data_IF_301507345902
#
_entry.id   IF_301507345902
#
_cell.length_a   1.000
_cell.length_b   1.000
_cell.length_c   1.000
_cell.angle_alpha   90.00
_cell.angle_beta   90.00
_cell.angle_gamma   90.00
#
_symmetry.space_group_name_H-M   'P 1'
#
loop_
_entity.id
_entity.type
_entity.pdbx_description
1 polymer ?
#
# COMPACT_ATOMS: atom_id res chain seq x y z
N UNK A 1 10.69 10.82 5.61
CA UNK A 1 10.17 9.28 5.40
C UNK A 1 9.20 9.18 4.39
N UNK A 2 8.44 9.56 5.00
CA UNK A 2 6.61 9.56 4.02
C UNK A 2 6.80 9.95 2.30
N UNK A 3 7.45 11.28 1.62
CA UNK A 3 7.77 11.35 0.35
C UNK A 3 8.62 10.34 -0.13
N UNK A 4 9.62 9.67 0.99
CA UNK A 4 10.85 8.44 -0.20
C UNK A 4 9.92 7.47 0.06
N UNK A 5 8.98 6.67 0.98
CA UNK A 5 8.60 5.59 1.00
C UNK A 5 7.29 5.93 -0.54
N UNK A 6 7.04 6.60 -0.62
CA UNK A 6 5.55 7.02 -1.79
C UNK A 6 6.48 6.76 -2.66
N UNK A 7 7.68 7.42 -3.21
CA UNK A 7 8.23 7.26 -4.65
C UNK A 7 9.15 5.88 -4.12
N UNK A 8 9.14 4.97 -3.60
CA UNK A 8 10.04 3.28 -3.82
C UNK A 8 8.84 2.56 -4.13
N UNK A 9 7.88 2.57 -3.32
CA UNK A 9 6.65 2.28 -3.76
C UNK A 9 6.34 2.26 -5.25
N UNK A 10 6.55 3.59 -5.85
CA UNK A 10 5.64 3.56 -7.25
C UNK A 10 6.74 3.21 -8.03
N UNK A 11 7.82 3.17 -7.85
CA UNK A 11 9.63 2.35 -8.18
C UNK A 11 8.94 0.76 -9.09
N UNK A 12 8.77 0.39 -7.88
CA UNK A 12 8.92 -0.52 -7.34
C UNK A 12 7.37 -0.97 -8.31
N UNK A 13 6.53 -0.64 -8.12
CA UNK A 13 5.10 -0.57 -9.17
C UNK A 13 5.53 -0.76 -10.46
N UNK A 14 6.73 0.48 -10.96
CA UNK A 14 6.84 0.55 -12.43
C UNK A 14 7.84 -0.31 -12.73
N UNK A 15 8.43 -1.33 -11.45
CA UNK A 15 9.38 -2.31 -12.13
C UNK A 15 8.68 -3.61 -12.29
N UNK A 16 7.68 -4.10 -10.99
CA UNK A 16 6.97 -5.19 -11.41
C UNK A 16 6.07 -5.26 -12.49
N UNK A 17 5.20 -3.79 -13.45
CA UNK A 17 4.78 -3.54 -14.90
C UNK A 17 5.72 -4.42 -15.57
N UNK A 18 6.57 -3.50 -15.56
CA UNK A 18 8.25 -3.88 -16.69
C UNK A 18 8.58 -5.46 -16.51
N UNK A 19 8.17 -5.87 -15.36
CA UNK A 19 9.02 -7.37 -15.46
C UNK A 19 7.53 -8.12 -15.60
N UNK A 20 6.42 -7.75 -15.49
CA UNK A 20 5.26 -8.49 -16.08
C UNK A 20 5.18 -8.43 -17.68
N UNK A 21 5.50 -7.69 -18.39
CA UNK A 21 5.86 -7.62 -19.97
C UNK A 21 6.76 -8.25 -20.34
N UNK A 22 7.70 -9.26 -19.59
CA UNK A 22 8.63 -9.99 -19.92
C UNK A 22 8.23 -11.20 -20.30
N UNK A 23 7.41 -11.55 -19.94
CA UNK A 23 6.07 -13.29 -20.04
C UNK A 23 6.96 -14.57 -18.83
N UNK A 24 6.83 -15.45 -18.71
CA UNK A 24 6.61 -16.13 -17.82
C UNK A 24 7.95 -16.24 -16.69
N UNK A 25 9.09 -15.62 -16.90
CA UNK A 25 10.17 -15.65 -16.17
C UNK A 25 10.20 -14.54 -15.47
N UNK A 26 8.89 -13.57 -15.98
CA UNK A 26 9.08 -12.24 -15.58
C UNK A 26 7.84 -12.04 -14.52
N UNK A 27 6.72 -12.97 -14.48
CA UNK A 27 5.71 -13.32 -13.43
C UNK A 27 6.21 -13.58 -12.20
N UNK A 28 7.50 -14.69 -12.16
CA UNK A 28 8.32 -14.60 -10.77
C UNK A 28 9.02 -13.79 -10.48
N UNK A 29 9.32 -12.41 -11.17
CA UNK A 29 10.11 -11.37 -10.25
C UNK A 29 8.68 -10.55 -9.78
N UNK A 30 7.42 -10.05 -10.94
CA UNK A 30 6.43 -9.79 -10.46
C UNK A 30 5.92 -10.31 -8.78
N UNK A 31 6.23 -11.28 -8.44
CA UNK A 31 5.32 -12.14 -7.29
C UNK A 31 6.64 -11.69 -5.98
N UNK A 32 7.72 -12.12 -6.38
CA UNK A 32 8.73 -11.26 -5.49
C UNK A 32 8.91 -10.30 -5.39
N UNK A 33 8.47 -9.07 -5.82
CA UNK A 33 8.56 -7.62 -6.30
C UNK A 33 7.32 -7.26 -4.81
N UNK A 34 6.15 -8.16 -5.58
CA UNK A 34 4.89 -7.40 -4.96
C UNK A 34 5.49 -8.08 -3.62
N UNK A 35 5.41 -9.11 -2.89
CA UNK A 35 5.60 -9.75 -1.86
C UNK A 35 6.75 -8.89 -0.77
N UNK A 36 7.75 -7.93 -1.36
CA UNK A 36 8.81 -7.78 -0.71
C UNK A 36 8.04 -5.85 -0.65
N UNK A 37 6.72 -5.68 -1.58
CA UNK A 37 6.13 -4.30 -1.53
C UNK A 37 5.24 -4.47 -0.08
N UNK A 38 4.48 -5.65 -0.06
CA UNK A 38 3.46 -6.15 0.50
C UNK A 38 3.78 -5.74 2.02
N UNK A 39 5.55 -6.87 2.47
CA UNK A 39 5.66 -6.80 3.58
C UNK A 39 5.94 -5.28 3.99
N UNK A 40 6.52 -4.26 3.25
CA UNK A 40 7.06 -3.30 3.54
C UNK A 40 5.91 -2.20 3.47
N UNK A 41 4.67 -2.38 2.73
CA UNK A 41 3.45 -1.52 3.16
C UNK A 41 2.74 -2.07 4.44
N UNK A 42 2.76 -3.42 5.02
CA UNK A 42 2.15 -3.89 6.20
C UNK A 42 2.99 -2.97 6.98
N UNK A 43 4.62 -3.14 7.50
CA UNK A 43 4.79 -2.52 8.17
C UNK A 43 4.87 -0.91 8.32
N UNK A 44 5.22 -0.51 7.47
CA UNK A 44 4.25 0.86 7.00
C UNK A 44 3.07 1.45 8.09
N UNK A 45 2.16 0.22 7.65
CA UNK A 45 1.18 0.91 7.88
C UNK A 45 0.82 0.32 9.44
N UNK A 46 1.95 -0.36 10.16
CA UNK A 46 1.59 -0.63 11.35
C UNK A 46 2.05 0.41 11.70
N UNK A 47 3.50 1.10 11.85
CA UNK A 47 3.97 2.17 12.57
C UNK A 47 2.82 3.54 12.21
N UNK A 48 2.70 3.92 11.16
CA UNK A 48 1.38 4.89 10.66
C UNK A 48 -0.05 4.76 11.96
N UNK A 49 -0.23 3.09 12.54
CA UNK A 49 -1.56 3.05 13.07
C UNK A 49 -1.14 3.19 14.62
N UNK A 50 0.22 2.79 15.12
CA UNK A 50 0.70 3.43 16.40
C UNK A 50 1.01 4.65 16.92
N UNK A 51 1.43 5.46 15.50
CA UNK A 51 1.68 6.71 15.12
C UNK A 51 0.00 7.89 15.84
N UNK A 52 -0.34 7.59 14.87
CA UNK A 52 -1.60 8.13 14.56
C UNK A 52 -3.11 7.84 15.52
N UNK A 53 -2.71 8.64 16.91
CA UNK A 53 -3.77 8.49 18.11
C UNK A 53 -4.72 9.87 17.81
N UNK A 54 -4.25 10.54 16.93
CA UNK A 54 -4.86 12.08 16.93
C UNK A 54 -5.25 12.62 15.32
N UNK A 55 -5.21 12.39 14.89
CA UNK A 55 -5.88 12.52 13.38
C UNK A 55 -7.49 12.02 12.87
N UNK A 56 -8.33 12.01 12.98
CA UNK A 56 -9.63 11.26 13.02
C UNK A 56 -10.39 11.16 11.53
N UNK A 57 -9.84 11.98 10.57
CA UNK A 57 -9.56 10.99 9.14
C UNK A 57 -9.32 9.92 8.40
N UNK A 58 -7.52 10.04 8.60
CA UNK A 58 -6.97 8.73 8.75
C UNK A 58 -7.20 7.70 8.89
N UNK A 59 -7.56 7.92 10.66
CA UNK A 59 -7.97 6.45 10.91
C UNK A 59 -8.87 5.92 10.49
N UNK A 60 -10.27 6.79 9.76
CA UNK A 60 -11.20 5.66 8.94
C UNK A 60 -10.62 4.61 7.92
N UNK A 61 -9.71 5.55 7.00
CA UNK A 61 -9.13 4.93 5.80
C UNK A 61 -8.24 4.16 5.69
N UNK A 62 -7.64 3.85 7.35
CA UNK A 62 -6.52 3.18 7.71
C UNK A 62 -7.42 1.88 8.66
N UNK A 63 -8.42 2.11 9.09
CA UNK A 63 -9.50 0.75 9.68
C UNK A 63 -10.34 -0.08 8.34
N UNK A 64 -10.49 1.01 6.99
CA UNK A 64 -10.72 0.13 6.08
C UNK A 64 -9.71 -0.96 5.29
N UNK A 65 -8.44 -0.47 5.47
CA UNK A 65 -7.23 -0.96 4.91
C UNK A 65 -6.96 -2.25 5.45
N UNK A 66 -7.29 -2.24 6.95
CA UNK A 66 -7.01 -3.41 7.73
C UNK A 66 -8.24 -4.43 8.01
N UNK A 67 -9.14 -3.49 7.96
CA UNK A 67 -9.96 -4.54 6.90
C UNK A 67 -10.18 -5.56 5.99
N UNK A 68 -9.53 -5.30 4.70
CA UNK A 68 -9.25 -5.61 3.51
C UNK A 68 -8.18 -6.03 3.62
N UNK A 69 -6.79 -6.20 4.40
CA UNK A 69 -5.77 -7.15 4.77
C UNK A 69 -5.99 -8.37 5.54
N UNK A 70 -7.11 -8.15 6.42
CA UNK A 70 -8.00 -9.15 7.25
C UNK A 70 -8.38 -10.33 6.68
N UNK A 71 -9.38 -9.69 5.30
CA UNK A 71 -10.71 -10.56 4.96
C UNK A 71 -9.32 -11.44 3.90
N UNK A 72 -8.35 -10.67 3.53
CA UNK A 72 -7.25 -11.33 2.59
C UNK A 72 -6.52 -12.71 3.13
N UNK A 73 -6.03 -11.75 4.41
CA UNK A 73 -5.21 -13.35 5.06
C UNK A 73 -6.72 -14.50 5.49
N UNK A 74 -7.66 -14.38 5.72
CA UNK A 74 -8.61 -14.70 6.15
C UNK A 74 -9.23 -16.23 5.07
N UNK A 75 -9.70 -15.19 4.22
CA UNK A 75 -9.54 -15.96 2.46
C UNK A 75 -8.44 -17.36 2.30
N UNK A 76 -7.40 -16.49 2.36
CA UNK A 76 -6.14 -17.74 2.03
C UNK A 76 -6.31 -18.60 3.05
N UNK A 77 -6.27 -18.43 4.35
CA UNK A 77 -6.53 -19.41 5.53
C UNK A 77 -7.68 -20.63 4.97
N UNK A 78 -8.71 -20.35 4.47
CA UNK A 78 -9.84 -20.88 4.29
C UNK A 78 -9.92 -21.48 2.63
N UNK A 79 -9.47 -20.70 1.80
CA UNK A 79 -8.70 -21.79 0.93
C UNK A 79 -7.84 -22.66 0.91
N UNK A 80 -6.85 -22.76 1.47
CA UNK A 80 -5.72 -23.10 1.81
C UNK A 80 -6.06 -24.57 2.67
N UNK A 81 -7.17 -24.47 3.58
CA UNK A 81 -7.63 -25.25 4.69
C UNK A 81 -8.69 -26.00 3.77
N UNK A 82 -9.37 -25.82 3.03
CA UNK A 82 -10.74 -26.85 2.61
C UNK A 82 -10.13 -27.19 0.94
N UNK A 83 -8.77 -26.81 0.29
CA UNK A 83 -8.77 -27.40 -0.86
C UNK A 83 -6.76 -27.47 -0.53
N UNK A 84 -6.45 -28.58 0.34
CA UNK A 84 -4.97 -28.72 -0.35
C UNK A 84 -4.50 -29.90 -0.91
N UNK A 85 -5.01 -30.48 -1.95
CA UNK A 85 -4.73 -31.30 -2.38
C UNK A 85 -4.85 -30.96 -4.55
N UNK A 86 -5.54 -29.96 -4.68
CA UNK A 86 -5.94 -29.33 -6.18
C UNK A 86 -5.11 -28.48 -6.70
N UNK A 87 -4.70 -28.39 -7.84
CA UNK A 87 -4.48 -27.63 -8.92
C UNK A 87 -5.56 -25.94 -9.00
N UNK A 88 -6.21 -26.13 -7.80
CA UNK A 88 -7.27 -24.98 -7.42
C UNK A 88 -6.21 -23.44 -7.29
N UNK A 89 -4.88 -24.21 -6.87
CA UNK A 89 -4.05 -23.04 -6.65
C UNK A 89 -3.37 -22.35 -7.40
N UNK A 90 -3.51 -23.10 -8.63
CA UNK A 90 -2.63 -21.76 -10.11
C UNK A 90 -3.96 -20.64 -10.51
N UNK A 91 -5.44 -21.08 -10.11
CA UNK A 91 -6.63 -20.29 -10.60
C UNK A 91 -7.05 -19.12 -9.34
N UNK A 92 -6.74 -19.84 -8.03
CA UNK A 92 -6.94 -19.13 -7.19
C UNK A 92 -5.77 -18.21 -6.50
N UNK A 93 -4.58 -18.66 -6.96
CA UNK A 93 -3.30 -17.58 -7.09
C UNK A 93 -3.65 -16.59 -7.63
N UNK A 94 -3.85 -16.46 -8.94
CA UNK A 94 -3.96 -15.26 -9.96
C UNK A 94 -5.16 -14.54 -9.04
N UNK A 95 -5.97 -14.68 -8.76
CA UNK A 95 -7.05 -13.97 -8.04
C UNK A 95 -6.86 -13.32 -6.33
N UNK A 96 -5.53 -14.03 -5.85
CA UNK A 96 -4.78 -13.74 -4.33
C UNK A 96 -4.16 -12.60 -4.81
N UNK A 97 -3.49 -12.87 -5.72
CA UNK A 97 -2.42 -11.81 -6.79
C UNK A 97 -3.21 -10.45 -6.68
N UNK A 98 -4.11 -10.58 -7.83
CA UNK A 98 -4.67 -9.42 -7.78
C UNK A 98 -5.54 -9.06 -6.63
N UNK A 99 -6.06 -9.19 -5.71
CA UNK A 99 -6.64 -8.88 -4.71
C UNK A 99 -5.29 -8.14 -3.47
N UNK A 100 -4.07 -8.94 -3.52
CA UNK A 100 -3.00 -8.14 -3.51
C UNK A 100 -2.63 -7.11 -3.69
N UNK A 101 -2.62 -6.99 -5.04
CA UNK A 101 -2.14 -5.38 -5.70
C UNK A 101 -3.37 -3.92 -5.46
N UNK A 102 -4.49 -5.00 -5.34
CA UNK A 102 -5.69 -3.64 -4.84
C UNK A 102 -5.73 -3.34 -3.94
N UNK A 103 -5.16 -4.43 -2.67
CA UNK A 103 -5.00 -3.74 -1.25
C UNK A 103 -3.65 -2.65 -0.94
N UNK A 104 -2.75 -2.97 -2.17
CA UNK A 104 -1.42 -2.43 -2.24
C UNK A 104 -1.34 -0.87 -3.23
N UNK A 105 -2.48 -0.80 -3.93
CA UNK A 105 -2.60 0.55 -5.00
C UNK A 105 -3.69 0.97 -3.36
N UNK A 106 -4.62 0.83 -2.72
CA UNK A 106 -5.55 1.64 -1.89
C UNK A 106 -4.60 2.17 -1.03
N UNK A 107 -3.46 1.41 -0.32
CA UNK A 107 -2.41 1.77 0.92
C UNK A 107 -1.59 3.23 -0.18
N UNK A 108 -1.06 3.07 -1.10
CA UNK A 108 -0.80 4.18 -2.26
C UNK A 108 -1.19 5.49 -2.15
N UNK A 109 -3.16 4.92 -2.14
CA UNK A 109 -3.74 6.15 -2.35
C UNK A 109 -4.04 6.87 -0.28
N UNK A 110 -3.92 5.78 0.46
CA UNK A 110 -3.92 6.48 2.15
C UNK A 110 -2.25 7.08 1.95
N UNK A 111 -1.33 6.90 1.42
CA UNK A 111 0.04 7.43 1.68
C UNK A 111 -0.29 8.77 0.82
N UNK A 112 -0.73 9.21 -0.19
CA UNK A 112 -0.70 9.84 -0.84
C UNK A 112 -1.55 11.17 -0.23
N UNK A 113 -2.74 10.54 0.37
CA UNK A 113 -3.59 11.80 0.74
C UNK A 113 -2.80 12.23 2.56
N UNK A 114 -2.37 11.42 3.01
CA UNK A 114 -1.98 11.77 4.01
C UNK A 114 -0.41 12.67 3.64
N UNK A 115 0.08 12.59 2.73
CA UNK A 115 0.88 13.20 2.13
C UNK A 115 0.61 15.00 1.59
N UNK A 116 -0.91 14.41 0.82
CA UNK A 116 -1.26 16.14 0.81
C UNK A 116 -2.02 17.03 2.18
N UNK A 117 -2.12 16.52 2.97
CA UNK A 117 -2.78 16.73 4.11
C UNK A 117 -1.52 17.41 4.89
N UNK A 118 -0.60 16.82 4.67
CA UNK A 118 0.65 17.52 5.50
C UNK A 118 1.62 18.54 4.58
N UNK A 119 1.20 18.81 3.52
CA UNK A 119 1.26 20.03 2.60
C UNK A 119 0.53 21.16 2.96
N UNK A 120 -0.75 20.85 3.09
CA UNK A 120 -1.93 21.79 3.23
C UNK A 120 -1.55 22.58 4.32
N UNK A 121 -1.47 21.72 5.67
CA UNK A 121 -1.21 22.26 7.01
C UNK A 121 0.10 23.16 6.70
N UNK A 122 1.26 22.94 6.84
CA UNK A 122 2.29 23.96 5.76
C UNK A 122 2.09 24.95 5.33
N UNK A 123 1.20 24.72 4.30
CA UNK A 123 0.49 26.34 3.57
C UNK A 123 -0.54 27.32 4.76
N UNK A 124 -1.09 26.42 5.47
CA UNK A 124 -1.94 27.17 6.20
C UNK A 124 -1.15 27.62 7.47
N UNK A 125 0.27 27.29 7.86
CA UNK A 125 0.79 27.61 8.72
C UNK A 125 1.53 28.92 8.40
N UNK A 126 1.58 29.26 7.10
CA UNK A 126 2.88 30.21 6.78
C UNK A 126 2.14 30.93 5.58
N UNK A 127 0.53 31.88 5.75
CA UNK A 127 0.30 32.27 5.01
C UNK A 127 1.10 34.12 4.94
N UNK A 128 1.57 34.20 6.41
CA UNK A 128 1.89 35.56 6.98
C UNK A 128 3.06 35.93 7.19
N UNK A 129 4.11 34.83 6.47
CA UNK A 129 5.31 35.37 6.71
C UNK A 129 6.10 36.33 6.05
N UNK A 130 5.63 36.09 4.21
CA UNK A 130 5.68 36.42 3.10
C UNK A 130 5.26 38.66 3.56
N UNK A 131 4.55 38.81 4.19
CA UNK A 131 4.35 40.28 3.89
C UNK A 131 5.37 40.53 5.20
N UNK A 132 5.76 39.68 6.39
CA UNK A 132 7.14 40.62 7.74
C UNK A 132 8.40 40.66 6.87
N UNK A 133 8.37 40.21 5.96
CA UNK A 133 9.89 40.34 4.92
C UNK A 133 9.74 41.42 3.82
N UNK A 134 8.98 42.10 3.66
CA UNK A 134 8.75 43.14 2.89
C UNK A 134 9.15 45.00 3.35
N UNK A 135 9.50 45.13 4.60
CA UNK A 135 9.86 46.19 5.37
C UNK A 135 11.28 46.16 4.99
#
# INVERSE_FOLDING_TARGET
MKRFNFILQLILIIIAFVAGLLGAEGIILVLLVQFILGIYQLFNALIATISFRRIEKSVKSLKTYWIMVGVYFAGLAIVVTLFPNENIFDKVLLFYILSAWIIALYYLRISYRMLKEEKRDRKGFLPNLDSYFQK
#
